data_IF_978273596592
#
_entry.id   IF_978273596592
#
_cell.length_a   1.000
_cell.length_b   1.000
_cell.length_c   1.000
_cell.angle_alpha   90.00
_cell.angle_beta   90.00
_cell.angle_gamma   90.00
#
_symmetry.space_group_name_H-M   'P 1'
#
loop_
_entity.id
_entity.type
_entity.pdbx_description
1 polymer ?
#
# COMPACT_ATOMS: atom_id res chain seq x y z
N UNK A 1 29.50 -12.70 -20.60
CA UNK A 1 28.34 -12.85 -19.21
C UNK A 1 27.89 -10.96 -19.10
N UNK A 2 26.57 -11.00 -18.76
CA UNK A 2 26.24 -9.10 -18.93
C UNK A 2 25.95 -8.99 -17.54
N UNK A 3 26.61 -7.50 -17.57
CA UNK A 3 26.71 -6.52 -16.06
C UNK A 3 25.00 -6.50 -15.43
N UNK A 4 23.85 -6.84 -16.28
CA UNK A 4 22.72 -7.62 -15.58
C UNK A 4 22.46 -8.18 -14.48
N UNK A 5 23.06 -9.34 -14.68
CA UNK A 5 23.25 -10.57 -13.89
C UNK A 5 23.93 -10.45 -12.47
N UNK A 6 24.98 -8.90 -12.69
CA UNK A 6 25.66 -8.55 -11.07
C UNK A 6 25.10 -8.05 -10.33
N UNK A 7 23.95 -7.36 -10.32
CA UNK A 7 23.00 -6.45 -9.92
C UNK A 7 22.57 -7.73 -8.85
N UNK A 8 21.97 -8.97 -9.63
CA UNK A 8 21.08 -10.18 -9.16
C UNK A 8 21.74 -10.86 -7.98
N UNK A 9 23.17 -10.31 -7.27
CA UNK A 9 23.91 -11.56 -6.82
C UNK A 9 24.28 -10.90 -5.50
N UNK A 10 24.24 -9.90 -5.11
CA UNK A 10 24.88 -9.08 -3.93
C UNK A 10 24.10 -8.79 -2.90
N UNK A 11 23.76 -9.85 -2.12
CA UNK A 11 23.07 -10.27 -0.53
C UNK A 11 22.05 -10.29 -0.38
N UNK A 12 21.30 -12.13 -0.73
CA UNK A 12 19.76 -12.37 -0.26
C UNK A 12 18.90 -13.16 -0.79
N UNK A 13 19.33 -13.50 -2.17
CA UNK A 13 17.95 -13.92 -2.83
C UNK A 13 17.56 -13.37 -3.85
N UNK A 14 16.47 -14.30 -4.67
CA UNK A 14 15.95 -13.28 -5.77
C UNK A 14 14.99 -12.27 -5.69
N UNK A 15 15.39 -11.07 -6.06
CA UNK A 15 14.73 -9.89 -5.58
C UNK A 15 13.33 -10.20 -6.86
N UNK A 16 12.32 -9.79 -5.83
CA UNK A 16 11.39 -10.07 -6.55
C UNK A 16 10.31 -9.18 -6.25
N UNK A 17 10.49 -7.70 -5.72
CA UNK A 17 10.18 -6.84 -5.43
C UNK A 17 10.76 -5.09 -6.20
N UNK A 18 10.28 -4.36 -6.39
CA UNK A 18 10.94 -3.14 -7.18
C UNK A 18 10.15 -1.98 -6.14
N UNK A 19 11.13 -0.67 -5.80
CA UNK A 19 10.26 0.60 -5.04
C UNK A 19 10.42 1.60 -6.10
N UNK A 20 9.27 2.15 -5.98
CA UNK A 20 9.06 3.24 -7.08
C UNK A 20 9.29 4.69 -5.89
N UNK A 21 9.76 5.60 -6.63
CA UNK A 21 10.41 6.66 -5.94
C UNK A 21 9.56 7.88 -6.57
N UNK A 22 9.27 8.89 -6.06
CA UNK A 22 9.07 10.01 -6.98
C UNK A 22 7.41 10.38 -7.07
N UNK A 23 6.62 9.77 -6.73
CA UNK A 23 5.24 9.27 -6.79
C UNK A 23 4.19 10.77 -6.28
N UNK A 24 3.49 11.44 -7.00
CA UNK A 24 2.82 11.82 -6.29
C UNK A 24 1.85 11.48 -4.90
N UNK A 25 1.86 12.58 -3.93
CA UNK A 25 1.24 11.81 -2.61
C UNK A 25 -0.01 11.83 -3.27
N UNK A 26 -1.04 12.41 -4.27
CA UNK A 26 -2.23 11.71 -4.42
C UNK A 26 -2.87 10.35 -5.11
N UNK A 27 -1.24 10.11 -5.77
CA UNK A 27 -1.10 8.37 -6.46
C UNK A 27 -2.09 7.33 -5.42
N UNK A 28 -2.83 6.71 -6.64
CA UNK A 28 -3.64 5.62 -5.68
C UNK A 28 -2.79 4.50 -6.45
N UNK A 29 -2.67 3.46 -5.48
CA UNK A 29 -2.62 2.04 -5.77
C UNK A 29 -2.87 1.45 -7.10
N UNK A 30 -4.46 1.99 -7.67
CA UNK A 30 -5.19 1.61 -8.99
C UNK A 30 -4.68 2.42 -10.22
N UNK A 31 -3.84 3.07 -9.85
CA UNK A 31 -2.77 4.53 -10.92
C UNK A 31 -1.78 3.78 -10.87
N UNK A 32 -1.09 2.96 -10.35
CA UNK A 32 0.14 2.11 -10.63
C UNK A 32 -0.38 0.87 -11.34
N UNK A 33 -1.35 0.28 -11.15
CA UNK A 33 -1.85 -1.09 -11.86
C UNK A 33 -2.14 -0.68 -13.00
N UNK A 34 -2.74 0.78 -13.32
CA UNK A 34 -3.07 1.39 -14.84
C UNK A 34 -1.74 1.79 -15.67
N UNK A 35 -0.16 1.95 -14.63
CA UNK A 35 1.37 2.16 -15.17
C UNK A 35 1.05 1.01 -15.47
N UNK A 36 1.49 0.04 -14.44
CA UNK A 36 2.01 -1.37 -14.86
C UNK A 36 1.23 -2.18 -16.45
N UNK A 37 0.05 -1.79 -16.25
CA UNK A 37 -1.05 -1.94 -17.92
C UNK A 37 0.27 -1.12 -19.30
N UNK A 38 0.07 -0.10 -19.10
CA UNK A 38 0.56 0.70 -19.81
C UNK A 38 1.58 0.53 -20.31
N UNK A 39 2.59 0.08 -19.33
CA UNK A 39 4.37 -0.36 -19.74
C UNK A 39 4.53 -1.80 -19.81
N UNK A 40 3.35 -2.48 -20.22
CA UNK A 40 3.36 -3.93 -20.69
C UNK A 40 3.91 -5.02 -19.54
N UNK A 41 3.78 -4.35 -18.21
CA UNK A 41 4.21 -5.26 -17.56
C UNK A 41 3.52 -6.17 -16.72
N UNK A 42 3.85 -7.47 -16.42
CA UNK A 42 2.97 -8.93 -16.57
C UNK A 42 3.07 -9.12 -15.05
N UNK A 43 2.94 -10.02 -14.44
CA UNK A 43 2.85 -10.79 -12.75
C UNK A 43 2.87 -10.08 -11.83
N UNK A 44 2.66 -8.75 -12.01
CA UNK A 44 2.56 -7.93 -10.66
C UNK A 44 1.64 -9.02 -9.72
N UNK A 45 2.08 -9.39 -8.37
CA UNK A 45 1.17 -9.67 -6.90
C UNK A 45 0.60 -9.33 -6.72
N UNK A 46 1.71 -7.77 -6.04
CA UNK A 46 1.19 -7.02 -5.33
C UNK A 46 1.36 -5.40 -5.84
N UNK A 47 0.22 -4.51 -5.63
CA UNK A 47 0.70 -3.35 -5.48
C UNK A 47 0.28 -2.37 -4.41
N UNK A 48 1.58 -1.81 -3.66
CA UNK A 48 1.28 -0.89 -2.62
C UNK A 48 1.42 0.15 -2.84
N UNK A 49 1.12 1.38 -2.21
CA UNK A 49 1.47 2.80 -2.10
C UNK A 49 2.36 2.63 -0.22
N UNK A 50 3.40 3.24 -0.50
CA UNK A 50 3.77 3.38 0.96
C UNK A 50 3.59 4.59 2.17
N UNK A 51 3.03 4.23 2.88
CA UNK A 51 2.63 5.46 3.75
C UNK A 51 3.24 6.01 5.50
N UNK A 52 3.79 6.67 5.69
CA UNK A 52 4.46 7.68 6.94
C UNK A 52 3.14 7.98 7.74
N UNK A 53 2.81 7.05 8.86
CA UNK A 53 1.77 7.80 9.96
C UNK A 53 0.32 8.31 8.95
N UNK A 54 -0.09 6.84 8.21
CA UNK A 54 -1.29 7.04 7.17
C UNK A 54 -1.34 8.31 6.16
N UNK A 55 -0.40 9.20 5.92
CA UNK A 55 0.01 10.05 4.85
C UNK A 55 0.97 9.33 3.68
N UNK A 56 0.56 9.44 2.30
CA UNK A 56 1.53 8.74 1.47
C UNK A 56 2.69 9.27 1.36
N UNK A 57 3.70 9.07 1.60
CA UNK A 57 5.52 9.16 1.30
C UNK A 57 6.02 9.87 0.08
N UNK A 58 4.97 9.31 -0.75
CA UNK A 58 5.64 9.28 -2.49
C UNK A 58 6.54 8.23 -3.00
N UNK A 59 6.31 6.64 -2.17
CA UNK A 59 6.97 5.82 -2.65
C UNK A 59 5.75 4.63 -2.81
N UNK A 60 6.26 3.49 -3.62
CA UNK A 60 4.93 2.40 -3.34
C UNK A 60 6.50 1.10 -3.79
N UNK A 61 5.92 0.14 -3.34
CA UNK A 61 6.02 -1.44 -3.61
C UNK A 61 5.61 -2.23 -4.65
N UNK A 62 5.91 -2.57 -5.64
CA UNK A 62 5.84 -3.23 -6.45
C UNK A 62 6.06 -5.18 -6.64
N UNK A 63 5.57 -5.82 -6.46
CA UNK A 63 5.94 -7.31 -6.06
C UNK A 63 5.26 -8.37 -7.61
N UNK A 64 6.59 -9.05 -7.28
CA UNK A 64 6.08 -9.54 -8.99
C UNK A 64 6.01 -11.30 -8.49
N UNK A 65 5.50 -12.38 -8.99
CA UNK A 65 5.21 -13.59 -8.63
C UNK A 65 6.69 -14.61 -9.04
N UNK A 66 7.42 -14.07 -9.96
CA UNK A 66 8.60 -14.43 -10.01
C UNK A 66 9.91 -13.25 -9.91
N UNK A 67 10.91 -13.78 -9.72
CA UNK A 67 12.20 -12.63 -10.05
C UNK A 67 12.40 -12.54 -11.04
N UNK A 68 12.30 -12.90 -12.54
CA UNK A 68 12.92 -13.09 -13.56
C UNK A 68 12.26 -11.31 -14.44
N UNK A 69 10.77 -11.14 -14.14
CA UNK A 69 10.24 -10.36 -14.34
C UNK A 69 10.63 -8.48 -13.89
N UNK A 70 11.18 -8.53 -12.91
CA UNK A 70 12.26 -7.20 -12.06
C UNK A 70 12.91 -6.68 -12.96
N UNK A 71 13.98 -6.93 -13.70
CA UNK A 71 15.09 -6.39 -14.50
C UNK A 71 13.69 -5.54 -15.61
N UNK A 72 13.03 -6.74 -16.19
CA UNK A 72 12.39 -5.93 -17.38
C UNK A 72 11.04 -4.57 -17.17
N UNK A 73 10.94 -4.58 -15.49
CA UNK A 73 9.74 -3.72 -14.95
C UNK A 73 10.45 -2.64 -14.72
N UNK A 74 11.80 -2.61 -13.72
CA UNK A 74 12.74 -1.87 -13.25
C UNK A 74 13.22 -0.63 -14.89
N UNK A 75 13.23 -1.26 -15.97
CA UNK A 75 13.61 -0.77 -17.00
C UNK A 75 12.76 -0.44 -17.70
N UNK A 76 11.39 -0.52 -17.18
CA UNK A 76 10.17 -0.35 -18.23
C UNK A 76 9.42 1.10 -17.48
N UNK A 77 9.66 0.99 -16.32
CA UNK A 77 8.87 2.23 -15.41
C UNK A 77 10.28 3.36 -15.20
N UNK A 78 11.30 2.84 -14.93
CA UNK A 78 12.42 3.61 -14.43
C UNK A 78 11.99 5.23 -15.49
N UNK A 79 12.16 6.35 -14.76
CA UNK A 79 11.51 7.28 -16.06
C UNK A 79 10.57 8.15 -16.63
N UNK A 80 9.09 6.82 -15.88
CA UNK A 80 7.93 7.20 -16.76
C UNK A 80 7.22 7.73 -15.91
N UNK A 81 5.99 8.77 -16.41
CA UNK A 81 5.30 9.74 -15.57
C UNK A 81 3.96 8.86 -15.18
N UNK A 82 3.75 9.29 -13.90
CA UNK A 82 2.59 9.37 -13.16
C UNK A 82 2.00 10.52 -12.33
N UNK A 83 0.66 11.02 -12.93
CA UNK A 83 -0.01 12.11 -12.17
C UNK A 83 0.88 13.46 -12.62
N UNK A 84 1.84 13.62 -13.78
CA UNK A 84 2.77 14.91 -13.76
C UNK A 84 3.83 14.71 -13.39
N UNK A 85 4.55 13.31 -12.54
CA UNK A 85 5.70 13.32 -12.13
C UNK A 85 6.69 12.42 -12.50
N UNK A 86 8.19 12.79 -13.13
CA UNK A 86 8.75 11.45 -13.38
C UNK A 86 8.91 10.62 -11.81
N UNK A 87 9.04 9.42 -12.21
CA UNK A 87 9.69 8.27 -11.56
C UNK A 87 10.83 7.87 -11.75
N UNK A 88 11.22 6.95 -10.52
CA UNK A 88 12.31 6.46 -10.69
C UNK A 88 12.22 4.28 -10.01
N UNK A 89 12.01 3.95 -10.54
CA UNK A 89 12.25 2.08 -10.11
C UNK A 89 13.47 1.88 -9.60
N UNK A 90 13.39 1.48 -8.17
CA UNK A 90 15.05 0.60 -7.80
C UNK A 90 14.37 -0.71 -7.65
N UNK A 91 15.36 -1.85 -8.13
CA UNK A 91 14.78 -3.20 -7.35
C UNK A 91 15.05 -3.31 -5.64
N UNK A 92 14.26 -3.85 -5.26
CA UNK A 92 14.85 -3.88 -3.64
C UNK A 92 14.40 -5.38 -3.17
N UNK A 93 15.13 -5.99 -2.40
CA UNK A 93 14.52 -7.27 -1.62
C UNK A 93 13.19 -6.78 -0.56
N UNK A 94 13.03 -5.61 -0.11
CA UNK A 94 11.73 -5.57 0.62
C UNK A 94 10.28 -6.31 0.13
N UNK A 95 10.04 -7.19 0.54
CA UNK A 95 9.24 -8.11 0.19
C UNK A 95 7.85 -7.49 1.53
N UNK A 96 6.60 -6.29 0.33
CA UNK A 96 5.86 -6.10 1.25
C UNK A 96 4.56 -7.04 2.13
N UNK A 97 5.25 -7.26 3.60
CA UNK A 97 4.61 -7.77 4.80
C UNK A 97 3.34 -6.72 4.47
N UNK A 98 2.23 -7.59 3.71
CA UNK A 98 0.96 -7.08 4.20
C UNK A 98 0.15 -7.93 5.64
N UNK A 99 0.19 -7.39 6.36
CA UNK A 99 -0.81 -8.09 8.09
C UNK A 99 -1.75 -8.89 7.17
N UNK A 100 -1.92 -10.34 6.87
CA UNK A 100 -2.99 -11.03 6.86
C UNK A 100 -4.29 -11.18 8.11
N UNK A 101 -5.28 -10.04 8.02
CA UNK A 101 -6.20 -10.25 8.71
C UNK A 101 -7.48 -11.39 9.03
N UNK A 102 -7.58 -11.94 9.33
CA UNK A 102 -9.14 -12.60 9.94
C UNK A 102 -10.40 -12.00 9.68
N UNK A 103 -10.47 -11.56 8.09
CA UNK A 103 -11.73 -10.89 8.04
C UNK A 103 -11.98 -9.91 9.14
N UNK A 104 -13.27 -9.27 8.91
CA UNK A 104 -13.40 -7.91 9.62
C UNK A 104 -13.44 -7.75 11.29
N UNK A 105 -13.74 -8.62 11.95
CA UNK A 105 -13.25 -9.26 13.29
C UNK A 105 -11.71 -9.29 13.67
N UNK A 106 -10.93 -9.75 12.76
CA UNK A 106 -9.66 -9.57 12.67
C UNK A 106 -8.66 -7.97 12.57
N UNK A 107 -9.31 -7.16 11.66
CA UNK A 107 -9.13 -5.80 11.25
C UNK A 107 -9.37 -5.33 12.98
N UNK A 108 -10.78 -5.62 13.55
CA UNK A 108 -11.30 -4.47 14.81
C UNK A 108 -10.58 -4.86 15.91
N UNK A 109 -9.74 -6.11 15.83
CA UNK A 109 -9.11 -6.74 17.09
C UNK A 109 -7.57 -6.38 16.89
N UNK A 110 -7.02 -6.24 15.34
CA UNK A 110 -6.22 -4.94 15.45
C UNK A 110 -5.99 -3.89 15.64
N UNK A 111 -6.66 -3.24 15.26
CA UNK A 111 -7.15 -1.62 14.97
C UNK A 111 -6.93 -1.06 17.01
N UNK A 112 -8.31 -2.33 17.36
CA UNK A 112 -8.76 -1.58 19.10
C UNK A 112 -7.09 -1.83 19.89
N UNK A 113 -6.10 -3.00 19.54
CA UNK A 113 -4.37 -3.46 20.21
C UNK A 113 -3.86 -2.59 18.94
N UNK A 114 -3.74 -1.53 18.90
CA UNK A 114 -2.89 -0.22 18.26
C UNK A 114 -2.03 -0.78 17.27
N UNK A 115 -2.38 -2.16 16.48
CA UNK A 115 -1.53 -2.58 15.58
C UNK A 115 -1.02 -1.99 14.41
N UNK A 116 -2.13 -1.29 14.03
CA UNK A 116 -1.94 -0.23 12.06
C UNK A 116 -1.33 1.38 13.36
N UNK A 117 0.05 1.23 12.92
CA UNK A 117 1.09 2.59 13.36
C UNK A 117 0.54 3.47 12.01
N UNK A 118 0.17 2.73 10.73
CA UNK A 118 0.25 3.57 9.58
C UNK A 118 1.31 3.74 9.07
N UNK A 119 2.39 3.28 8.88
CA UNK A 119 3.59 3.07 8.59
C UNK A 119 3.79 1.66 7.48
N UNK A 120 4.49 1.95 6.23
CA UNK A 120 5.10 1.08 5.27
C UNK A 120 3.97 0.95 4.26
N UNK A 121 3.61 -0.57 3.54
CA UNK A 121 2.87 -0.82 2.31
C UNK A 121 1.33 -0.74 3.00
N UNK A 122 0.30 0.30 2.14
CA UNK A 122 -0.82 0.57 2.40
C UNK A 122 -1.15 0.90 3.81
N UNK A 123 0.05 1.43 4.48
CA UNK A 123 -0.18 1.61 5.86
C UNK A 123 -0.51 0.74 7.34
N UNK A 124 -0.07 -0.80 6.16
CA UNK A 124 -0.52 -2.02 7.30
C UNK A 124 -1.59 -2.37 7.09
N UNK A 125 -2.76 -1.51 6.11
CA UNK A 125 -4.08 -1.78 6.20
C UNK A 125 -4.32 -2.42 5.50
N UNK A 126 -5.64 -4.17 5.68
CA UNK A 126 -5.58 -4.83 4.73
C UNK A 126 -6.73 -4.42 3.75
N UNK A 127 -7.10 -4.23 2.64
CA UNK A 127 -7.96 -3.65 1.51
C UNK A 127 -7.75 -2.93 0.76
N UNK A 128 -6.85 -2.90 0.10
CA UNK A 128 -6.31 -2.59 -0.79
C UNK A 128 -6.79 -0.98 -1.74
N UNK A 129 -6.59 -0.33 -0.44
CA UNK A 129 -7.61 1.37 -0.83
C UNK A 129 -8.87 1.57 -0.63
N UNK A 130 -9.81 0.22 -0.39
CA UNK A 130 -11.25 0.84 0.50
C UNK A 130 -11.43 1.46 1.52
N UNK A 131 -10.59 1.67 2.37
CA UNK A 131 -10.49 2.21 3.59
C UNK A 131 -9.73 3.24 3.60
N UNK A 132 -10.45 4.60 4.46
CA UNK A 132 -9.79 5.79 4.63
C UNK A 132 -9.70 6.36 5.47
N UNK A 133 -8.99 7.01 5.87
CA UNK A 133 -8.72 7.46 7.23
C UNK A 133 -8.87 8.64 7.41
N UNK A 134 -9.84 9.00 8.54
CA UNK A 134 -10.38 10.37 8.67
C UNK A 134 -9.46 10.99 10.27
N UNK A 135 -9.03 11.93 9.78
CA UNK A 135 -7.78 12.82 10.81
C UNK A 135 -8.33 14.41 11.43
N UNK A 136 -7.91 15.02 12.59
CA UNK A 136 -8.56 15.87 13.04
C UNK A 136 -10.09 15.58 14.01
N UNK A 137 -10.59 14.80 13.76
CA UNK A 137 -11.86 14.46 14.95
C UNK A 137 -11.56 14.62 16.53
N UNK A 138 -12.59 15.52 16.62
CA UNK A 138 -12.37 15.64 18.19
C UNK A 138 -12.12 14.32 19.07
N UNK A 139 -11.34 14.27 20.29
CA UNK A 139 -11.45 12.98 21.14
C UNK A 139 -12.35 12.57 21.36
N UNK A 140 -12.92 13.31 22.06
CA UNK A 140 -14.41 12.82 22.67
C UNK A 140 -15.63 12.18 21.36
N UNK A 141 -14.95 12.28 20.29
CA UNK A 141 -15.90 11.58 19.43
C UNK A 141 -15.67 10.19 18.92
N UNK A 142 -16.92 9.38 19.47
CA UNK A 142 -16.89 7.72 19.75
C UNK A 142 -17.16 7.19 18.08
N UNK A 143 -16.54 5.99 17.80
CA UNK A 143 -17.15 5.77 16.48
C UNK A 143 -18.20 5.61 15.92
N UNK A 144 -19.19 5.10 16.62
CA UNK A 144 -20.56 5.30 16.44
C UNK A 144 -21.30 6.76 15.82
N UNK A 145 -21.02 7.62 16.85
CA UNK A 145 -21.07 9.06 15.95
C UNK A 145 -20.25 9.35 14.75
N UNK A 146 -19.67 8.81 14.53
CA UNK A 146 -18.81 8.74 13.37
C UNK A 146 -19.52 8.60 12.21
N UNK A 147 -19.82 6.67 12.56
CA UNK A 147 -20.70 6.27 11.71
C UNK A 147 -22.35 6.76 11.45
N UNK A 148 -22.42 7.42 12.03
CA UNK A 148 -24.07 7.91 11.77
C UNK A 148 -23.64 9.25 11.33
N UNK A 149 -22.86 10.11 10.99
CA UNK A 149 -21.95 11.15 10.16
C UNK A 149 -21.64 10.86 9.25
N UNK A 150 -21.63 9.24 8.56
CA UNK A 150 -21.01 8.74 7.58
C UNK A 150 -22.17 7.62 6.62
N UNK A 151 -23.39 8.28 7.37
CA UNK A 151 -24.79 7.47 6.72
C UNK A 151 -25.48 7.54 5.18
N UNK A 152 -24.40 8.46 5.10
CA UNK A 152 -24.84 9.08 3.63
C UNK A 152 -23.46 7.89 2.45
N UNK A 153 -22.86 7.66 2.79
CA UNK A 153 -21.91 6.50 2.21
C UNK A 153 -22.01 4.96 2.19
N UNK A 154 -22.25 4.34 1.66
CA UNK A 154 -22.03 2.95 1.23
C UNK A 154 -20.80 2.61 2.68
N UNK A 155 -20.76 2.56 3.42
CA UNK A 155 -19.66 1.71 3.88
C UNK A 155 -20.06 0.01 3.95
N UNK A 156 -18.90 -0.53 3.88
CA UNK A 156 -18.65 -2.43 3.81
C UNK A 156 -19.74 -2.81 5.09
N UNK A 157 -20.81 -3.18 4.39
CA UNK A 157 -21.79 -3.53 5.17
C UNK A 157 -21.51 -4.35 6.07
N UNK A 158 -21.19 -4.03 7.58
CA UNK A 158 -21.18 -4.56 8.88
C UNK A 158 -22.27 -5.92 8.59
N UNK A 159 -22.00 -7.02 8.66
CA UNK A 159 -22.80 -8.04 8.89
C UNK A 159 -22.61 -8.23 10.46
N UNK A 160 -23.60 -7.63 11.07
CA UNK A 160 -23.94 -8.03 12.76
C UNK A 160 -22.90 -7.13 13.33
N UNK A 161 -23.35 -5.84 13.64
CA UNK A 161 -23.13 -4.96 14.93
C UNK A 161 -21.77 -4.73 15.13
N UNK A 162 -21.04 -5.12 14.19
CA UNK A 162 -19.47 -4.88 14.55
C UNK A 162 -18.97 -3.34 13.65
N UNK A 163 -18.08 -2.67 14.06
CA UNK A 163 -18.10 -1.21 13.92
C UNK A 163 -17.30 -1.18 12.51
N UNK A 164 -17.86 -0.19 11.58
CA UNK A 164 -17.18 -0.25 10.29
C UNK A 164 -16.24 0.78 10.48
N UNK A 165 -16.50 1.80 11.49
CA UNK A 165 -15.06 3.24 11.93
C UNK A 165 -14.46 2.55 12.97
N UNK A 166 -13.02 2.39 12.62
CA UNK A 166 -12.02 2.47 13.98
C UNK A 166 -10.96 3.17 14.44
N UNK A 167 -10.91 3.64 16.01
CA UNK A 167 -10.07 5.00 16.71
C UNK A 167 -8.96 4.18 16.31
N UNK A 168 -7.84 4.43 15.33
CA UNK A 168 -6.64 4.30 15.69
C UNK A 168 -5.59 5.32 16.76
N UNK A 169 -5.33 4.87 17.68
CA UNK A 169 -4.47 5.98 18.90
C UNK A 169 -3.21 5.97 18.13
N UNK A 170 -2.58 7.16 18.15
CA UNK A 170 -1.47 7.79 17.56
C UNK A 170 -0.33 7.47 18.93
N UNK A 171 0.16 6.46 18.82
CA UNK A 171 1.28 6.32 19.18
C UNK A 171 2.60 7.31 19.10
N UNK A 172 2.92 7.59 20.64
CA UNK A 172 3.61 8.60 20.87
C UNK A 172 4.79 8.20 20.29
#
# INVERSE_FOLDING_TARGET
>A
MSAAQEIYTRAGGPLISINLKGLSRTALPNDLRRLCGKSGIENVSVVAVNYSRFRPNGTATLSFTRPEFVPAAVKALDRSVVGGKVITAEPTDDIPVLPRTRGTKGILDAAQRGIYQGNGPNAGVPGGGKMVVLSGLPIALTPGRVADNLRGFKLARSEMGSPAVVKAFKSV
#
